data_IF_259253317878
#
_entry.id   IF_259253317878
#
_cell.length_a   1.000
_cell.length_b   1.000
_cell.length_c   1.000
_cell.angle_alpha   90.00
_cell.angle_beta   90.00
_cell.angle_gamma   90.00
#
_symmetry.space_group_name_H-M   'P 1'
#
loop_
_entity.id
_entity.type
_entity.pdbx_description
1 polymer ?
#
# COMPACT_ATOMS: atom_id res chain seq x y z
N UNK A 1 -8.33 1.83 -1.34
CA UNK A 1 -8.54 3.44 -1.37
C UNK A 1 -8.66 4.20 -2.14
N UNK A 2 -8.95 4.04 -3.37
CA UNK A 2 -10.30 4.50 -4.43
C UNK A 2 -11.02 5.26 -4.24
N UNK A 3 -11.95 3.99 -3.50
CA UNK A 3 -13.61 4.51 -2.94
C UNK A 3 -13.53 5.56 -2.23
N UNK A 4 -12.61 6.45 -1.19
CA UNK A 4 -12.29 7.29 -0.25
C UNK A 4 -11.63 8.16 -0.73
N UNK A 5 -10.52 7.96 -1.42
CA UNK A 5 -9.82 9.01 -1.82
C UNK A 5 -10.19 9.87 -2.80
N UNK A 6 -10.38 11.36 -2.65
CA UNK A 6 -10.24 12.15 -3.73
C UNK A 6 -9.34 12.93 -4.44
N UNK A 7 -8.90 12.75 -5.45
CA UNK A 7 -7.75 13.12 -6.58
C UNK A 7 -7.74 15.06 -6.69
N UNK A 8 -8.06 15.58 -5.45
CA UNK A 8 -8.13 16.59 -5.73
C UNK A 8 -7.22 17.74 -4.80
N UNK A 9 -6.34 18.63 -5.29
CA UNK A 9 -4.99 19.51 -4.57
C UNK A 9 -5.61 20.03 -2.98
N UNK A 10 -6.74 20.33 -3.30
CA UNK A 10 -7.78 20.98 -2.05
C UNK A 10 -8.30 19.92 -1.02
N UNK A 11 -8.48 18.76 -1.23
CA UNK A 11 -9.21 17.88 -0.73
C UNK A 11 -8.13 16.39 -0.14
N UNK A 12 -7.04 16.09 -1.31
CA UNK A 12 -6.65 15.22 -1.22
C UNK A 12 -5.65 14.71 0.60
N UNK A 13 -5.49 15.61 1.05
CA UNK A 13 -5.24 15.55 2.53
C UNK A 13 -6.34 15.09 3.68
N UNK A 14 -7.47 15.96 3.05
CA UNK A 14 -8.79 15.64 3.87
C UNK A 14 -9.27 14.18 3.28
N UNK A 15 -9.25 13.90 2.72
CA UNK A 15 -9.38 12.19 2.04
C UNK A 15 -8.89 11.49 2.63
N UNK A 16 -7.65 11.75 2.89
CA UNK A 16 -6.60 10.97 3.30
C UNK A 16 -6.84 10.65 5.30
N UNK A 17 -7.16 11.80 5.81
CA UNK A 17 -7.84 12.17 7.11
C UNK A 17 -8.57 11.39 7.35
N UNK A 18 -9.72 11.58 6.62
CA UNK A 18 -10.71 10.84 6.38
C UNK A 18 -10.84 8.92 6.73
N UNK A 19 -10.08 8.64 5.44
CA UNK A 19 -9.77 7.29 5.81
C UNK A 19 -9.04 6.25 6.97
N UNK A 20 -8.42 7.84 7.68
CA UNK A 20 -7.62 7.15 9.25
C UNK A 20 -8.56 6.90 10.17
N UNK A 21 -9.45 8.20 10.55
CA UNK A 21 -10.06 8.82 11.10
C UNK A 21 -11.52 8.02 11.52
N UNK A 22 -12.28 8.23 10.24
CA UNK A 22 -13.75 8.06 9.92
C UNK A 22 -14.01 6.75 9.04
N UNK A 23 -13.27 6.37 8.35
CA UNK A 23 -13.94 5.23 7.55
C UNK A 23 -13.48 4.03 8.70
N UNK A 24 -14.68 3.04 8.59
CA UNK A 24 -14.58 1.68 9.13
C UNK A 24 -13.12 0.76 8.68
N UNK A 25 -12.40 0.23 9.86
CA UNK A 25 -11.46 -0.40 9.49
C UNK A 25 -10.36 0.41 8.31
N UNK A 26 -10.42 1.69 8.07
CA UNK A 26 -9.88 2.60 6.87
C UNK A 26 -8.32 2.73 7.12
N UNK A 27 -8.17 2.64 8.75
CA UNK A 27 -6.66 2.46 9.06
C UNK A 27 -6.13 1.40 9.40
N UNK A 28 -6.13 0.19 8.66
CA UNK A 28 -6.21 -1.24 8.76
C UNK A 28 -5.60 -1.11 7.42
N UNK A 29 -6.85 -0.93 6.21
CA UNK A 29 -6.44 -1.02 4.79
C UNK A 29 -5.37 -0.11 4.52
N UNK A 30 -5.49 1.40 4.93
CA UNK A 30 -3.94 2.20 4.50
C UNK A 30 -2.87 1.41 5.41
N UNK A 31 -2.66 0.96 6.52
CA UNK A 31 -1.49 0.51 6.69
C UNK A 31 -0.71 -0.85 5.58
N UNK A 32 -1.96 -2.31 6.54
CA UNK A 32 -2.09 -3.13 5.05
C UNK A 32 -1.55 -2.93 3.42
N UNK A 33 -1.97 -1.60 3.07
CA UNK A 33 -1.58 -1.42 1.63
C UNK A 33 0.10 -0.39 1.32
N UNK A 34 0.32 -0.12 2.46
CA UNK A 34 1.85 0.20 3.06
C UNK A 34 2.74 -0.38 2.61
N UNK A 35 2.85 -1.45 4.26
CA UNK A 35 3.22 -2.88 4.36
C UNK A 35 3.48 -3.54 3.27
N UNK A 36 2.39 -3.68 2.73
CA UNK A 36 2.77 -4.97 1.26
C UNK A 36 2.72 -4.74 0.48
N UNK A 37 3.54 -3.07 0.07
CA UNK A 37 4.09 -2.79 -0.64
C UNK A 37 5.21 -2.62 -0.42
N UNK A 38 5.91 -2.84 0.84
CA UNK A 38 7.75 -3.09 1.09
C UNK A 38 7.70 -4.32 1.53
N UNK A 39 7.18 -5.07 1.52
CA UNK A 39 6.86 -6.88 1.60
C UNK A 39 6.95 -7.58 -0.33
N UNK A 40 6.02 -6.94 -1.21
CA UNK A 40 6.16 -7.31 -2.30
C UNK A 40 7.45 -6.99 -3.17
N UNK A 41 8.17 -5.72 -2.85
CA UNK A 41 9.56 -5.68 -3.31
C UNK A 41 10.27 -6.35 -2.88
N UNK A 42 10.65 -6.66 -1.14
CA UNK A 42 11.01 -7.89 -0.41
C UNK A 42 11.29 -9.04 -1.28
N UNK A 43 9.81 -9.68 -1.26
CA UNK A 43 9.74 -11.21 -2.44
C UNK A 43 10.12 -10.67 -3.59
N UNK A 44 9.76 -9.65 -4.36
CA UNK A 44 10.35 -9.75 -5.18
C UNK A 44 11.95 -10.00 -5.68
N UNK A 45 12.64 -8.75 -5.03
CA UNK A 45 14.38 -9.42 -4.58
C UNK A 45 14.82 -10.72 -4.17
N UNK A 46 13.86 -11.36 -3.21
CA UNK A 46 14.23 -12.70 -3.16
C UNK A 46 13.69 -13.65 -3.77
N UNK A 47 12.75 -13.52 -4.77
CA UNK A 47 12.58 -14.26 -6.47
C UNK A 47 13.58 -14.06 -7.09
N UNK A 48 13.78 -13.02 -7.65
CA UNK A 48 14.86 -12.74 -8.06
C UNK A 48 16.25 -13.27 -7.67
N UNK A 49 16.88 -13.50 -6.59
CA UNK A 49 17.77 -14.04 -6.38
C UNK A 49 17.90 -15.57 -6.76
N UNK A 50 16.77 -16.01 -5.66
CA UNK A 50 16.54 -17.76 -5.92
C UNK A 50 16.38 -17.70 -7.78
N UNK A 51 16.07 -17.25 -8.46
CA UNK A 51 16.24 -17.72 -9.88
C UNK A 51 17.43 -17.48 -10.23
N UNK A 52 18.49 -16.38 -10.00
CA UNK A 52 19.61 -16.67 -10.41
C UNK A 52 20.67 -17.82 -9.38
N UNK A 53 20.35 -17.90 -8.60
CA UNK A 53 20.94 -18.87 -7.64
C UNK A 53 20.53 -20.35 -7.79
N UNK A 54 19.59 -20.19 -8.30
CA UNK A 54 19.01 -21.76 -8.43
C UNK A 54 19.31 -21.84 -10.31
N UNK A 55 19.47 -21.27 -10.93
CA UNK A 55 19.86 -21.72 -12.78
C UNK A 55 18.83 -22.39 -13.40
N UNK A 56 17.04 -22.26 -12.63
CA UNK A 56 16.44 -22.78 -13.59
C UNK A 56 15.76 -21.76 -13.47
#
# INVERSE_FOLDING_TARGET
MTFYYRPTVTEAFASVQYIMTEANFGWLIRSVHRWSASMMVLMMILHVFRVYLTAV
#
